data_IF_557473660267
#
_entry.id   IF_557473660267
#
_cell.length_a   1.000
_cell.length_b   1.000
_cell.length_c   1.000
_cell.angle_alpha   90.00
_cell.angle_beta   90.00
_cell.angle_gamma   90.00
#
_symmetry.space_group_name_H-M   'P 1'
#
loop_
_entity.id
_entity.type
_entity.pdbx_description
1 polymer ?
#
# COMPACT_ATOMS: atom_id res chain seq x y z
N UNK A 1 23.05 -8.23 18.95
CA UNK A 1 23.32 -8.14 20.76
C UNK A 1 21.81 -7.33 20.88
N UNK A 2 21.96 -7.41 22.71
CA UNK A 2 20.83 -7.11 23.19
C UNK A 2 20.15 -8.11 23.87
N UNK A 3 19.15 -7.67 24.70
CA UNK A 3 18.20 -8.49 25.44
C UNK A 3 17.34 -9.68 25.03
N UNK A 4 17.90 -10.97 25.39
CA UNK A 4 17.22 -12.40 24.55
C UNK A 4 17.11 -12.17 22.77
N UNK A 5 18.33 -11.33 22.34
CA UNK A 5 18.07 -12.05 21.17
C UNK A 5 18.36 -13.40 20.64
N UNK A 6 17.83 -13.46 19.58
CA UNK A 6 18.52 -15.00 19.06
C UNK A 6 18.72 -14.75 17.27
N UNK A 7 19.82 -15.07 16.93
CA UNK A 7 20.17 -15.06 15.63
C UNK A 7 20.65 -16.21 15.04
N UNK A 8 19.70 -17.38 14.68
CA UNK A 8 19.65 -18.74 14.55
C UNK A 8 19.79 -18.94 13.03
N UNK A 9 19.35 -17.73 12.27
CA UNK A 9 19.59 -18.12 10.41
C UNK A 9 21.22 -17.67 9.90
N UNK A 10 21.94 -18.66 9.54
CA UNK A 10 23.36 -18.61 8.70
C UNK A 10 23.01 -16.75 8.46
N UNK A 11 24.31 -16.33 8.72
CA UNK A 11 24.68 -14.89 8.69
C UNK A 11 23.35 -13.99 8.76
N UNK A 12 22.86 -14.54 9.91
CA UNK A 12 21.69 -13.30 10.47
C UNK A 12 22.31 -12.63 11.41
N UNK A 13 21.18 -11.47 11.47
CA UNK A 13 21.33 -10.30 12.68
C UNK A 13 20.25 -10.25 13.81
N UNK A 14 20.51 -10.35 14.60
CA UNK A 14 19.32 -9.83 15.76
C UNK A 14 19.96 -8.67 16.99
N UNK A 15 19.08 -7.93 16.81
CA UNK A 15 19.34 -6.89 17.80
C UNK A 15 18.37 -5.76 18.54
N UNK A 16 18.65 -5.68 19.70
CA UNK A 16 16.97 -4.94 20.67
C UNK A 16 16.69 -6.17 21.50
N UNK A 17 15.66 -6.05 21.60
CA UNK A 17 14.95 -6.69 23.03
C UNK A 17 14.34 -8.15 22.29
N UNK A 18 14.48 -9.11 22.44
CA UNK A 18 13.76 -10.73 22.11
C UNK A 18 13.17 -10.58 20.86
N UNK A 19 14.55 -9.98 19.73
CA UNK A 19 14.31 -10.42 18.34
C UNK A 19 14.92 -11.52 18.12
N UNK A 20 14.17 -12.00 16.73
CA UNK A 20 14.49 -13.28 16.71
C UNK A 20 14.87 -13.19 15.01
N UNK A 21 16.20 -13.61 14.38
CA UNK A 21 16.45 -13.71 13.44
C UNK A 21 16.56 -15.61 12.62
N UNK A 22 15.77 -15.77 12.43
CA UNK A 22 16.11 -17.38 11.94
C UNK A 22 15.90 -17.56 10.56
N UNK A 23 16.09 -16.93 9.17
CA UNK A 23 15.83 -16.65 7.97
C UNK A 23 17.32 -16.59 8.00
N UNK A 24 18.13 -17.37 6.73
CA UNK A 24 19.23 -17.34 6.36
C UNK A 24 19.94 -15.44 5.61
N UNK A 25 20.68 -15.09 6.44
CA UNK A 25 20.94 -13.46 6.22
C UNK A 25 19.74 -12.35 6.54
N UNK A 26 19.02 -13.03 7.34
CA UNK A 26 17.80 -11.73 7.98
C UNK A 26 18.77 -11.08 8.52
N UNK A 27 18.07 -10.05 9.09
CA UNK A 27 18.20 -9.28 10.39
C UNK A 27 16.75 -8.70 11.11
N UNK A 28 16.73 -8.97 11.86
CA UNK A 28 15.63 -8.43 13.01
C UNK A 28 16.01 -7.53 14.11
N UNK A 29 15.51 -6.19 13.97
CA UNK A 29 15.90 -5.60 14.76
C UNK A 29 14.92 -4.28 15.47
N UNK A 30 14.65 -4.34 16.61
CA UNK A 30 13.74 -3.76 17.85
C UNK A 30 13.11 -4.49 18.97
N UNK A 31 11.78 -4.60 19.02
CA UNK A 31 10.92 -5.25 20.37
C UNK A 31 10.40 -6.32 19.81
N UNK A 32 10.64 -7.35 19.83
CA UNK A 32 9.80 -8.77 19.87
C UNK A 32 9.70 -8.65 18.24
N UNK A 33 10.58 -8.48 17.99
CA UNK A 33 10.84 -8.79 16.02
C UNK A 33 10.77 -10.12 15.56
N UNK A 34 10.53 -10.63 14.38
CA UNK A 34 10.76 -11.87 13.94
C UNK A 34 10.93 -11.88 12.74
N UNK A 35 12.25 -12.04 12.02
CA UNK A 35 12.64 -12.43 10.81
C UNK A 35 12.82 -13.72 10.24
N UNK A 36 12.15 -14.45 9.11
CA UNK A 36 11.90 -15.68 9.42
C UNK A 36 12.28 -16.03 7.91
N UNK A 37 11.90 -15.59 6.97
CA UNK A 37 12.59 -15.55 5.82
C UNK A 37 13.99 -15.30 5.13
N UNK A 38 14.47 -15.96 4.20
CA UNK A 38 15.42 -15.85 3.74
C UNK A 38 15.73 -14.36 2.95
N UNK A 39 17.23 -13.68 3.73
CA UNK A 39 17.23 -11.99 3.63
C UNK A 39 16.06 -10.89 4.10
N UNK A 40 15.59 -11.92 4.58
CA UNK A 40 14.51 -10.59 5.44
C UNK A 40 14.97 -9.56 6.36
N UNK A 41 14.58 -8.56 6.43
CA UNK A 41 14.92 -7.62 7.14
C UNK A 41 13.79 -7.00 8.02
N UNK A 42 13.51 -6.74 9.40
CA UNK A 42 12.02 -6.57 10.00
C UNK A 42 12.89 -5.60 11.31
N UNK A 43 11.94 -4.34 10.79
CA UNK A 43 12.52 -3.39 12.30
C UNK A 43 10.85 -3.21 12.51
N UNK A 44 11.35 -2.10 14.04
CA UNK A 44 10.23 -1.78 15.22
C UNK A 44 9.44 -2.98 16.18
N UNK A 45 8.60 -3.35 15.89
CA UNK A 45 7.62 -4.22 17.49
C UNK A 45 6.75 -5.30 16.63
N UNK A 46 6.75 -6.52 16.99
CA UNK A 46 5.39 -7.16 16.65
C UNK A 46 4.96 -7.10 15.34
N UNK A 47 5.71 -7.67 14.58
CA UNK A 47 5.65 -7.70 13.05
C UNK A 47 5.10 -8.64 12.77
N UNK A 48 4.13 -8.36 11.76
CA UNK A 48 3.28 -9.76 11.04
C UNK A 48 4.42 -11.32 10.95
N UNK A 49 3.83 -12.41 10.94
CA UNK A 49 4.60 -13.26 11.09
C UNK A 49 4.73 -13.83 9.34
N UNK A 50 5.87 -14.50 8.79
CA UNK A 50 6.26 -14.86 7.57
C UNK A 50 5.17 -16.30 7.75
N UNK A 51 5.06 -16.48 6.38
CA UNK A 51 4.04 -17.95 6.48
C UNK A 51 5.07 -19.25 5.77
N UNK A 52 6.15 -18.81 6.06
CA UNK A 52 7.58 -20.02 6.19
C UNK A 52 8.51 -19.57 6.69
N UNK A 53 9.02 -20.26 7.98
CA UNK A 53 10.91 -20.22 7.94
C UNK A 53 11.50 -20.37 6.92
N UNK A 54 11.60 -20.06 5.66
CA UNK A 54 12.24 -20.87 4.62
C UNK A 54 14.42 -20.49 4.60
N UNK A 55 14.60 -21.27 4.10
CA UNK A 55 16.14 -20.82 3.62
C UNK A 55 16.61 -20.80 2.08
N UNK A 56 15.17 -20.92 1.34
CA UNK A 56 15.36 -20.42 0.21
C UNK A 56 14.94 -19.35 -0.18
N UNK A 57 15.49 -18.30 -1.26
CA UNK A 57 14.37 -17.17 -2.05
C UNK A 57 13.33 -17.62 -2.62
N UNK A 58 11.98 -17.10 -1.50
CA UNK A 58 11.05 -17.44 -1.94
C UNK A 58 10.25 -15.89 -2.49
N UNK A 59 9.47 -15.69 -3.92
CA UNK A 59 8.99 -14.46 -4.02
C UNK A 59 8.12 -13.82 -3.38
N UNK A 60 7.16 -14.86 -2.60
CA UNK A 60 6.19 -14.41 -2.00
C UNK A 60 6.52 -13.83 -0.61
N UNK A 61 7.98 -13.88 -0.30
CA UNK A 61 8.40 -13.49 1.05
C UNK A 61 8.46 -12.16 1.14
N UNK A 62 8.30 -11.84 2.18
CA UNK A 62 9.12 -10.19 2.73
C UNK A 62 10.23 -10.36 2.82
N UNK A 63 11.04 -9.13 1.87
CA UNK A 63 12.05 -8.83 2.06
C UNK A 63 12.40 -7.97 3.53
N UNK A 64 11.74 -7.05 3.30
CA UNK A 64 11.56 -6.03 4.44
C UNK A 64 9.98 -5.68 5.08
N UNK A 65 10.12 -5.49 6.51
CA UNK A 65 8.88 -5.10 7.04
C UNK A 65 9.04 -4.18 8.43
N UNK A 66 8.12 -2.80 8.46
CA UNK A 66 8.22 -2.49 9.32
C UNK A 66 6.79 -2.85 10.66
N UNK A 67 7.31 -3.48 11.55
CA UNK A 67 6.19 -3.81 12.50
C UNK A 67 5.46 -2.66 13.91
N UNK A 68 4.51 -2.88 13.30
CA UNK A 68 3.73 -2.02 14.54
C UNK A 68 2.92 -2.58 15.34
N UNK A 69 2.62 -3.86 15.65
CA UNK A 69 1.80 -4.34 16.58
C UNK A 69 1.83 -4.12 17.97
N UNK A 70 1.42 -4.74 19.16
CA UNK A 70 1.41 -3.94 20.65
C UNK A 70 1.49 -5.09 21.32
N UNK A 71 1.44 -6.57 20.63
CA UNK A 71 1.62 -8.02 21.32
C UNK A 71 1.83 -9.37 20.60
N UNK A 72 1.99 -10.54 21.36
CA UNK A 72 1.99 -11.65 20.55
C UNK A 72 0.58 -11.71 19.90
N UNK A 73 -0.63 -11.63 20.20
CA UNK A 73 -1.42 -11.79 20.05
C UNK A 73 -1.85 -10.12 18.50
N UNK A 74 -1.07 -9.27 18.48
CA UNK A 74 -1.65 -8.66 17.45
C UNK A 74 -0.39 -7.82 16.89
N UNK A 75 0.13 -8.85 16.21
CA UNK A 75 1.20 -8.68 15.00
C UNK A 75 0.51 -8.39 14.08
N UNK A 76 1.29 -6.87 13.45
CA UNK A 76 0.86 -6.34 12.12
C UNK A 76 2.31 -5.33 11.45
N UNK A 77 1.85 -5.22 10.50
CA UNK A 77 2.97 -3.94 9.85
C UNK A 77 2.41 -3.15 9.48
N UNK A 78 3.31 -2.19 9.56
CA UNK A 78 2.76 -0.94 8.82
C UNK A 78 2.70 -0.87 6.93
N UNK A 79 4.51 -1.32 7.13
CA UNK A 79 4.46 -1.75 5.57
C UNK A 79 5.34 -3.17 5.52
N UNK A 80 4.97 -4.09 4.28
CA UNK A 80 5.30 -4.67 3.96
C UNK A 80 6.22 -4.84 2.25
N UNK A 81 7.31 -4.92 2.09
CA UNK A 81 7.97 -5.08 0.92
C UNK A 81 8.05 -6.85 0.55
N UNK A 82 7.59 -6.97 -0.29
CA UNK A 82 7.87 -8.65 -1.00
C UNK A 82 8.72 -8.52 -1.88
N UNK A 83 9.24 -10.36 -1.99
CA UNK A 83 10.63 -10.20 -3.11
C UNK A 83 9.94 -10.16 -4.46
N UNK A 84 8.96 -10.01 -4.43
CA UNK A 84 8.36 -9.87 -5.99
C UNK A 84 8.12 -8.65 -6.15
N UNK A 85 8.55 -7.25 -5.78
CA UNK A 85 8.65 -6.31 -5.82
C UNK A 85 7.00 -5.43 -5.19
N UNK A 86 6.58 -6.33 -4.65
CA UNK A 86 5.29 -5.95 -4.50
C UNK A 86 5.35 -5.13 -2.97
N UNK A 87 5.19 -3.82 -3.12
CA UNK A 87 4.70 -3.00 -1.12
C UNK A 87 3.07 -3.14 -0.66
N UNK A 88 3.28 -3.30 0.35
CA UNK A 88 2.15 -3.39 1.07
C UNK A 88 1.77 -2.57 1.98
N UNK A 89 0.76 -1.17 2.50
CA UNK A 89 0.90 -0.51 3.45
C UNK A 89 -0.31 -0.46 4.03
N UNK A 90 -0.28 -1.26 5.13
CA UNK A 90 -1.54 -1.33 6.37
C UNK A 90 -2.55 -0.36 6.76
N UNK A 91 -2.37 1.17 6.38
CA UNK A 91 -2.85 2.19 6.40
C UNK A 91 -3.16 3.50 5.40
N UNK A 92 -2.66 4.02 5.91
CA UNK A 92 -3.28 5.89 4.63
C UNK A 92 -1.69 5.90 4.72
N UNK A 93 -1.71 6.16 2.62
CA UNK A 93 -0.47 6.43 2.21
C UNK A 93 -1.00 7.64 2.25
N UNK A 94 0.11 9.26 2.82
CA UNK A 94 -0.06 10.16 2.61
C UNK A 94 1.29 10.81 1.82
N UNK A 95 1.13 11.40 0.64
CA UNK A 95 2.06 11.60 -0.75
C UNK A 95 2.23 13.06 -0.45
N UNK A 96 3.03 13.79 -0.42
CA UNK A 96 2.98 15.55 -0.30
C UNK A 96 2.95 15.90 -2.12
N UNK A 97 3.64 14.83 -3.27
CA UNK A 97 3.89 14.98 -5.06
C UNK A 97 3.03 14.27 -5.56
N UNK A 98 3.69 13.92 -6.51
CA UNK A 98 2.28 13.71 -7.86
C UNK A 98 2.98 11.67 -7.28
N UNK A 99 1.65 10.73 -7.00
CA UNK A 99 1.97 9.69 -7.54
C UNK A 99 1.72 8.90 -9.19
N UNK A 100 3.32 9.10 -9.62
CA UNK A 100 3.05 8.79 -11.45
C UNK A 100 3.17 6.90 -11.09
N UNK A 101 1.76 6.48 -11.52
CA UNK A 101 1.25 5.09 -12.06
C UNK A 101 0.41 5.22 -12.71
N UNK A 102 0.35 3.82 -13.59
CA UNK A 102 -0.05 3.81 -14.93
C UNK A 102 -1.57 4.04 -14.57
N UNK A 103 -2.18 3.42 -12.94
CA UNK A 103 -3.42 3.46 -12.74
C UNK A 103 -3.87 4.90 -12.52
N UNK A 104 -2.91 5.91 -11.75
CA UNK A 104 -3.20 7.30 -11.72
C UNK A 104 -3.28 8.16 -13.11
N UNK A 105 -2.26 7.76 -14.32
CA UNK A 105 -2.91 7.99 -15.05
C UNK A 105 -4.24 7.45 -15.85
N UNK A 106 -5.12 6.43 -15.56
CA UNK A 106 -6.26 5.98 -16.14
C UNK A 106 -6.78 6.68 -15.25
N UNK A 107 -6.93 6.56 -13.94
CA UNK A 107 -8.02 7.58 -13.26
C UNK A 107 -7.98 9.06 -13.77
N UNK A 108 -6.89 9.88 -13.91
CA UNK A 108 -6.83 11.36 -14.74
C UNK A 108 -7.57 11.55 -15.79
N UNK A 109 -7.28 10.05 -16.67
CA UNK A 109 -7.83 10.34 -18.43
C UNK A 109 -9.73 9.86 -17.87
N UNK A 110 -9.64 9.28 -17.24
CA UNK A 110 -11.10 8.77 -16.62
C UNK A 110 -11.92 10.34 -16.27
N UNK A 111 -11.64 11.33 -15.37
CA UNK A 111 -12.19 12.13 -14.79
C UNK A 111 -12.24 13.29 -15.63
N UNK A 112 -10.90 13.55 -16.87
CA UNK A 112 -11.21 14.54 -17.60
C UNK A 112 -12.21 13.84 -18.78
N UNK A 113 -12.50 12.36 -19.32
CA UNK A 113 -13.68 12.36 -20.03
C UNK A 113 -14.78 12.32 -19.23
N UNK A 114 -14.82 12.18 -18.10
CA UNK A 114 -16.04 12.54 -17.41
C UNK A 114 -16.51 13.96 -17.31
N UNK A 115 -15.54 14.49 -16.97
CA UNK A 115 -15.52 16.63 -17.46
C UNK A 115 -16.33 16.56 -18.42
N UNK A 116 -15.62 16.14 -19.75
CA UNK A 116 -15.88 16.50 -21.13
C UNK A 116 -17.42 15.90 -21.07
N UNK A 117 -17.96 15.01 -21.27
CA UNK A 117 -19.28 14.11 -20.98
C UNK A 117 -20.11 15.66 -20.02
N UNK A 118 -20.19 15.71 -18.77
CA UNK A 118 -21.02 16.59 -18.07
C UNK A 118 -20.98 18.02 -19.31
N UNK A 119 -19.92 19.00 -19.67
CA UNK A 119 -20.12 19.96 -20.40
C UNK A 119 -20.53 19.69 -21.23
N UNK A 120 -20.49 18.51 -22.45
CA UNK A 120 -21.25 18.20 -23.36
C UNK A 120 -23.11 18.53 -23.34
N UNK A 121 -22.62 17.67 -22.34
CA UNK A 121 -24.91 17.21 -21.25
C UNK A 121 -25.25 18.91 -21.29
N UNK A 122 -24.29 19.64 -20.28
CA UNK A 122 -24.81 20.77 -19.88
C UNK A 122 -25.17 21.91 -21.17
N UNK A 123 -24.35 21.94 -22.16
CA UNK A 123 -24.71 22.19 -24.00
C UNK A 123 -25.80 22.17 -24.35
N UNK A 124 -25.99 21.02 -24.41
CA UNK A 124 -27.05 19.95 -25.14
C UNK A 124 -28.39 20.61 -24.03
N UNK A 125 -28.62 20.82 -22.79
CA UNK A 125 -29.49 20.84 -21.75
C UNK A 125 -29.95 22.69 -22.33
N UNK A 126 -28.82 23.66 -22.36
CA UNK A 126 -29.14 24.43 -22.10
C UNK A 126 -29.46 25.32 -23.84
N UNK A 127 -28.90 24.45 -24.96
CA UNK A 127 -29.64 24.14 -26.32
C UNK A 127 -30.94 23.40 -26.60
N UNK A 128 -31.52 22.62 -25.87
CA UNK A 128 -33.19 22.17 -25.51
C UNK A 128 -33.63 23.29 -24.39
N UNK A 129 -33.68 24.05 -23.59
CA UNK A 129 -33.97 25.27 -22.88
C UNK A 129 -34.04 26.61 -23.55
N UNK A 130 -33.46 26.70 -24.10
CA UNK A 130 -33.07 28.34 -25.22
C UNK A 130 -34.39 27.38 -26.51
N UNK A 131 -34.30 26.08 -27.23
CA UNK A 131 -35.04 25.96 -27.93
C UNK A 131 -37.28 25.35 -27.40
N UNK A 132 -37.45 25.27 -26.18
CA UNK A 132 -38.72 25.59 -25.76
C UNK A 132 -38.94 26.34 -25.15
N UNK A 133 -37.99 27.50 -24.67
CA UNK A 133 -38.60 29.11 -24.40
C UNK A 133 -38.62 29.61 -26.21
N UNK A 134 -37.85 29.29 -27.51
CA UNK A 134 -38.65 29.85 -28.44
C UNK A 134 -39.65 29.10 -29.32
N UNK A 135 -40.21 27.88 -28.35
CA UNK A 135 -41.54 27.25 -28.68
C UNK A 135 -42.71 28.35 -27.96
N UNK A 136 -42.41 28.31 -26.96
CA UNK A 136 -43.32 28.77 -25.88
C UNK A 136 -43.72 30.58 -26.35
N UNK A 137 -42.78 31.01 -26.68
CA UNK A 137 -42.86 32.50 -27.35
C UNK A 137 -43.48 32.70 -28.70
N UNK A 138 -43.59 31.38 -29.56
CA UNK A 138 -43.87 31.05 -30.65
C UNK A 138 -46.11 30.73 -30.68
N UNK A 139 -46.36 29.89 -29.37
CA UNK A 139 -47.57 29.32 -29.02
C UNK A 139 -48.41 30.53 -28.49
N UNK A 140 -47.76 31.46 -27.56
CA UNK A 140 -47.97 32.55 -26.75
C UNK A 140 -48.56 34.19 -27.51
N UNK A 141 -48.25 33.76 -28.57
CA UNK A 141 -48.47 34.84 -29.62
C UNK A 141 -50.14 34.82 -30.56
N UNK A 142 -50.81 33.98 -30.20
CA UNK A 142 -51.92 34.23 -30.71
C UNK A 142 -52.84 34.44 -29.65
#
# INVERSE_FOLDING_TARGET
MGYKTTASGSDSTAMGSMTTASGGKSTAMGYKTKAESMAETVVGQYNALGTSADTWWATTDAAFRVGIGTSENDRKDALTVYKDGTVAISGDLRVSGSISSNQGRRLAALEASAAKQQQAMEQKVAALEAAVAALTLRLGGE
#
